data_IF_167273639645
#
_entry.id   IF_167273639645
#
_cell.length_a   1.000
_cell.length_b   1.000
_cell.length_c   1.000
_cell.angle_alpha   90.00
_cell.angle_beta   90.00
_cell.angle_gamma   90.00
#
_symmetry.space_group_name_H-M   'P 1'
#
loop_
_entity.id
_entity.type
_entity.pdbx_description
1 polymer ?
#
# COMPACT_ATOMS: atom_id res chain seq x y z
N UNK A 1 -1.25 2.15 -89.71
CA UNK A 1 -1.92 1.49 -88.75
C UNK A 1 -1.23 2.02 -87.09
N UNK A 2 -1.68 3.14 -86.36
CA UNK A 2 -1.13 3.35 -85.41
C UNK A 2 -1.29 2.66 -84.27
N UNK A 3 -0.21 1.99 -83.55
CA UNK A 3 -0.30 1.39 -81.75
C UNK A 3 0.37 2.68 -81.37
N UNK A 4 -0.46 2.87 -79.81
CA UNK A 4 -0.29 3.51 -78.98
C UNK A 4 0.57 2.87 -77.73
N UNK A 5 2.01 3.27 -77.31
CA UNK A 5 2.68 1.99 -76.28
C UNK A 5 2.58 2.91 -75.14
N UNK A 6 1.20 2.94 -74.24
CA UNK A 6 1.64 3.43 -72.93
C UNK A 6 2.73 3.00 -71.96
N UNK A 7 3.40 3.94 -71.68
CA UNK A 7 4.69 3.58 -70.72
C UNK A 7 4.14 3.84 -69.27
N UNK A 8 4.34 3.18 -68.34
CA UNK A 8 3.60 2.71 -67.04
C UNK A 8 4.87 3.98 -66.26
N UNK A 9 4.19 4.45 -65.06
CA UNK A 9 5.48 5.27 -64.64
C UNK A 9 4.53 4.81 -63.10
N UNK A 10 5.82 4.05 -62.54
CA UNK A 10 5.69 3.61 -61.51
C UNK A 10 6.53 3.97 -60.67
N UNK A 11 5.59 4.99 -59.22
CA UNK A 11 5.53 5.80 -58.67
C UNK A 11 6.38 5.03 -57.23
N UNK A 12 7.78 4.62 -57.25
CA UNK A 12 8.32 4.26 -55.69
C UNK A 12 8.21 5.44 -54.90
N UNK A 13 6.68 5.07 -53.91
CA UNK A 13 6.87 5.60 -52.71
C UNK A 13 8.33 5.09 -51.28
N UNK A 14 9.06 5.81 -51.12
CA UNK A 14 10.11 5.60 -50.16
C UNK A 14 9.35 5.95 -48.55
N UNK A 15 8.67 4.73 -48.01
CA UNK A 15 8.40 5.01 -46.51
C UNK A 15 9.19 4.70 -45.86
N UNK A 16 9.71 6.15 -45.08
CA UNK A 16 10.87 6.52 -44.21
C UNK A 16 10.28 6.14 -42.60
N UNK A 17 10.58 5.08 -42.83
CA UNK A 17 10.28 4.06 -41.03
C UNK A 17 11.00 4.80 -40.32
N UNK A 18 10.73 5.67 -39.67
CA UNK A 18 10.99 6.49 -38.31
C UNK A 18 11.07 5.78 -37.17
N UNK A 19 12.23 4.72 -36.97
CA UNK A 19 12.23 4.04 -35.67
C UNK A 19 12.22 4.78 -34.61
N UNK A 20 11.25 5.15 -33.53
CA UNK A 20 11.27 5.40 -32.54
C UNK A 20 12.09 4.39 -31.57
N UNK A 21 13.24 4.66 -31.29
CA UNK A 21 14.13 4.44 -29.95
C UNK A 21 13.61 4.63 -29.06
N UNK A 22 12.77 3.52 -28.34
CA UNK A 22 12.40 3.50 -26.89
C UNK A 22 13.57 3.20 -26.09
N UNK A 23 13.62 4.35 -25.95
CA UNK A 23 15.32 4.30 -25.12
C UNK A 23 14.40 3.56 -23.70
N UNK A 24 15.32 2.77 -23.57
CA UNK A 24 15.01 1.70 -22.05
C UNK A 24 15.53 3.35 -21.06
N UNK A 25 14.69 3.87 -20.54
CA UNK A 25 14.87 4.41 -19.29
C UNK A 25 15.34 4.01 -18.17
N UNK A 26 16.61 4.34 -17.78
CA UNK A 26 17.59 3.55 -16.64
C UNK A 26 16.65 3.77 -15.18
N UNK A 27 16.54 2.57 -14.75
CA UNK A 27 15.73 2.06 -13.55
C UNK A 27 16.37 3.01 -12.57
N UNK A 28 17.73 3.07 -12.24
CA UNK A 28 18.59 3.77 -11.85
C UNK A 28 18.45 5.48 -11.36
N UNK A 29 17.91 6.18 -12.47
CA UNK A 29 17.56 7.29 -11.96
C UNK A 29 16.60 7.73 -11.38
N UNK A 30 16.68 8.81 -10.25
CA UNK A 30 15.89 9.06 -9.31
C UNK A 30 14.76 10.13 -10.61
N UNK A 31 13.23 9.23 -10.68
CA UNK A 31 12.41 10.10 -11.53
C UNK A 31 11.12 9.80 -10.88
N UNK A 32 10.05 10.73 -11.12
CA UNK A 32 8.72 10.19 -10.56
C UNK A 32 7.88 9.16 -10.88
N UNK A 33 8.49 8.75 -12.08
CA UNK A 33 8.47 7.30 -13.25
C UNK A 33 8.91 6.11 -12.22
N UNK A 34 10.23 6.34 -12.21
CA UNK A 34 10.79 5.25 -11.90
C UNK A 34 10.57 4.98 -10.20
N UNK A 35 10.46 6.15 -9.38
CA UNK A 35 9.97 6.02 -8.18
C UNK A 35 8.60 5.23 -7.74
N UNK A 36 8.06 5.77 -8.34
CA UNK A 36 6.34 5.25 -8.59
C UNK A 36 6.48 3.27 -8.80
N UNK A 37 7.24 3.58 -9.67
CA UNK A 37 7.32 2.54 -10.07
C UNK A 37 7.75 1.29 -8.88
N UNK A 38 8.85 1.51 -8.29
CA UNK A 38 9.31 1.19 -7.03
C UNK A 38 8.22 0.73 -5.98
N UNK A 39 7.97 1.81 -5.30
CA UNK A 39 6.90 1.69 -4.65
C UNK A 39 5.19 1.05 -4.95
N UNK A 40 4.56 0.99 -5.98
CA UNK A 40 4.05 0.16 -6.74
C UNK A 40 4.54 -1.36 -6.63
N UNK A 41 5.96 -1.25 -7.14
CA UNK A 41 5.92 -3.55 -6.74
C UNK A 41 6.00 -3.72 -5.68
N UNK A 42 6.51 -2.58 -4.39
CA UNK A 42 6.66 -3.30 -3.42
C UNK A 42 5.14 -3.23 -2.77
N UNK A 43 3.88 -2.46 -3.17
CA UNK A 43 2.83 -2.26 -2.51
C UNK A 43 1.85 -3.64 -3.39
N UNK A 44 2.37 -3.89 -4.37
CA UNK A 44 1.92 -4.91 -4.91
C UNK A 44 1.72 -6.34 -4.12
N UNK A 45 2.85 -6.51 -3.44
CA UNK A 45 3.30 -7.81 -3.04
C UNK A 45 2.77 -7.85 -1.42
N UNK A 46 2.81 -6.30 -0.68
CA UNK A 46 2.18 -6.15 0.39
C UNK A 46 0.56 -5.06 0.93
N UNK A 47 0.29 -5.67 1.97
CA UNK A 47 -0.73 -5.17 1.99
C UNK A 47 -0.67 -4.09 3.40
N UNK A 48 -1.18 -3.13 3.71
CA UNK A 48 -1.31 -2.62 4.79
C UNK A 48 -2.19 -2.95 5.73
N UNK A 49 -1.99 -3.44 6.84
CA UNK A 49 -2.25 -4.08 8.05
C UNK A 49 -2.27 -3.41 9.62
N UNK A 50 -3.35 -3.37 10.08
CA UNK A 50 -3.83 -2.90 11.71
C UNK A 50 -2.20 -3.16 12.85
N UNK A 51 -2.11 -3.94 12.79
CA UNK A 51 -0.75 -4.39 13.38
C UNK A 51 0.22 -4.94 12.47
N UNK A 52 1.27 -4.51 13.37
CA UNK A 52 2.11 -4.87 12.25
C UNK A 52 2.97 -6.02 12.23
N UNK A 53 2.59 -6.76 13.67
CA UNK A 53 3.06 -8.49 13.78
C UNK A 53 1.59 -8.95 13.87
N UNK A 54 1.61 -10.38 13.29
CA UNK A 54 -0.52 -11.15 14.51
C UNK A 54 -0.07 -10.98 15.38
N UNK A 55 -1.83 -10.25 16.05
CA UNK A 55 -1.81 -10.38 17.49
C UNK A 55 -2.18 -11.97 17.95
N UNK A 56 -1.62 -12.15 18.74
CA UNK A 56 -1.87 -13.64 19.36
C UNK A 56 -3.04 -14.10 19.97
N UNK A 57 -4.24 -14.28 19.45
CA UNK A 57 -6.06 -14.57 19.88
C UNK A 57 -6.18 -15.82 20.74
N UNK A 58 -6.43 -15.95 21.99
CA UNK A 58 -7.21 -15.22 22.60
C UNK A 58 -6.50 -14.20 23.41
N UNK A 59 -6.79 -12.62 23.58
CA UNK A 59 -6.20 -11.60 23.72
C UNK A 59 -6.92 -10.47 24.96
N UNK A 60 -6.09 -11.09 26.49
CA UNK A 60 -6.64 -10.60 27.83
C UNK A 60 -6.18 -9.54 28.06
N UNK A 61 -6.76 -8.50 28.64
CA UNK A 61 -6.63 -6.96 28.91
C UNK A 61 -7.62 -6.88 30.39
N UNK A 62 -6.88 -6.12 31.32
CA UNK A 62 -7.39 -5.99 32.51
C UNK A 62 -8.20 -4.20 32.25
N UNK A 63 -9.43 -4.21 32.57
CA UNK A 63 -10.03 -2.98 32.33
C UNK A 63 -9.43 -1.76 33.26
N UNK A 64 -8.96 -1.89 34.20
CA UNK A 64 -7.86 -0.66 35.14
C UNK A 64 -6.50 -0.73 34.45
N UNK A 65 -6.37 -1.65 33.33
CA UNK A 65 -4.89 -1.60 32.71
C UNK A 65 -4.76 -0.63 32.16
N UNK A 66 -4.37 0.96 32.12
CA UNK A 66 -4.03 2.25 31.56
C UNK A 66 -3.12 2.07 30.61
N UNK A 67 -2.48 1.74 30.44
CA UNK A 67 -1.03 1.60 29.57
C UNK A 67 -1.37 0.55 28.47
N UNK A 68 -2.18 -0.07 28.83
CA UNK A 68 -3.40 -1.64 27.10
C UNK A 68 -4.31 -0.39 26.79
N UNK A 69 -4.61 0.88 27.85
CA UNK A 69 -6.15 1.43 27.08
C UNK A 69 -6.05 1.34 25.33
N UNK A 70 -4.60 2.29 24.91
CA UNK A 70 -5.02 1.87 23.77
C UNK A 70 -5.17 1.13 22.65
N UNK A 71 -4.31 -0.29 23.20
CA UNK A 71 -4.78 -1.40 22.77
C UNK A 71 -6.28 -1.56 23.28
N UNK A 72 -6.83 -1.62 23.82
CA UNK A 72 -7.89 -2.67 24.47
C UNK A 72 -9.37 -1.20 23.53
N UNK A 73 -9.47 0.26 23.48
CA UNK A 73 -9.91 0.65 22.54
C UNK A 73 -9.89 0.19 20.79
N UNK A 74 -9.03 -0.25 20.68
CA UNK A 74 -8.87 -0.94 19.11
C UNK A 74 -9.31 -2.24 19.24
N UNK A 75 -9.12 -2.95 20.65
CA UNK A 75 -9.87 -4.17 20.15
C UNK A 75 -11.08 -4.28 20.02
N UNK A 76 -11.51 -3.43 21.11
CA UNK A 76 -12.85 -3.38 21.34
C UNK A 76 -13.72 -2.14 19.98
N UNK A 77 -12.95 -1.89 19.00
CA UNK A 77 -13.74 -1.57 17.73
C UNK A 77 -13.40 -2.81 16.68
N UNK A 78 -12.64 -3.19 16.92
CA UNK A 78 -12.86 -4.81 16.33
C UNK A 78 -13.62 -5.45 16.89
N UNK A 79 -14.75 -5.76 17.54
CA UNK A 79 -15.15 -6.20 18.54
C UNK A 79 -16.52 -6.00 17.97
N UNK A 80 -16.82 -4.46 17.85
CA UNK A 80 -17.82 -3.75 17.27
C UNK A 80 -18.46 -3.87 15.42
N UNK A 81 -16.75 -4.33 14.65
CA UNK A 81 -16.82 -4.57 13.55
C UNK A 81 -16.64 -5.70 13.20
N UNK A 82 -17.48 -6.94 14.31
CA UNK A 82 -18.11 -7.87 13.91
C UNK A 82 -16.22 -8.99 13.69
N UNK A 83 -15.08 -8.75 13.67
CA UNK A 83 -14.14 -9.28 13.70
C UNK A 83 -13.58 -9.50 14.97
N UNK A 84 -13.92 -9.64 15.89
CA UNK A 84 -13.63 -9.89 17.50
C UNK A 84 -14.96 -10.38 18.34
N UNK A 85 -15.34 -11.30 19.13
CA UNK A 85 -15.18 -11.24 20.36
C UNK A 85 -15.11 -11.00 21.69
N UNK A 86 -15.90 -10.22 22.41
CA UNK A 86 -15.36 -9.54 23.73
C UNK A 86 -16.34 -10.40 24.74
N UNK A 87 -15.47 -11.16 25.47
CA UNK A 87 -15.95 -12.26 26.49
C UNK A 87 -15.51 -10.90 28.32
N UNK A 88 -16.10 -10.74 29.42
CA UNK A 88 -15.57 -10.85 30.40
C UNK A 88 -16.25 -11.30 31.24
N UNK A 89 -15.21 -10.89 32.07
CA UNK A 89 -14.71 -12.26 33.50
C UNK A 89 -14.49 -11.52 34.68
N UNK A 90 -14.74 -11.56 35.93
CA UNK A 90 -14.09 -10.72 36.95
C UNK A 90 -12.98 -11.24 37.51
N UNK A 91 -12.06 -10.64 37.83
CA UNK A 91 -10.68 -11.45 38.59
C UNK A 91 -10.24 -10.05 39.62
N UNK A 92 -10.56 -11.02 40.57
CA UNK A 92 -10.63 -9.94 41.99
C UNK A 92 -10.90 -8.78 42.00
N UNK A 93 -10.61 -7.27 42.04
CA UNK A 93 -11.25 -6.28 42.29
C UNK A 93 -11.30 -6.09 40.71
N UNK A 94 -10.72 -6.29 39.54
CA UNK A 94 -10.97 -6.29 38.28
C UNK A 94 -11.94 -7.00 37.36
N UNK A 95 -11.88 -6.54 36.05
CA UNK A 95 -12.71 -6.86 35.18
C UNK A 95 -11.47 -7.36 34.04
N UNK A 96 -11.07 -8.77 32.86
CA UNK A 96 -10.78 -8.82 32.47
C UNK A 96 -11.84 -9.03 31.28
N UNK A 97 -10.78 -8.06 29.82
CA UNK A 97 -11.80 -8.39 28.44
C UNK A 97 -11.16 -9.62 27.81
N UNK A 98 -11.66 -10.45 27.08
CA UNK A 98 -11.15 -11.56 26.76
C UNK A 98 -11.27 -11.31 25.20
N UNK A 99 -10.29 -11.34 24.60
CA UNK A 99 -10.93 -10.73 22.81
C UNK A 99 -10.61 -11.90 21.81
N UNK A 100 -11.61 -13.15 21.66
CA UNK A 100 -11.27 -14.15 20.85
C UNK A 100 -11.67 -13.77 18.94
N UNK A 101 -10.82 -14.42 18.36
CA UNK A 101 -11.24 -14.23 16.52
C UNK A 101 -12.75 -14.71 16.58
N UNK A 102 -13.60 -14.07 16.15
CA UNK A 102 -14.64 -14.71 14.86
C UNK A 102 -14.53 -15.30 13.95
N UNK A 103 -15.69 -16.41 13.39
CA UNK A 103 -15.36 -16.99 12.23
C UNK A 103 -15.28 -15.72 11.25
N UNK A 104 -15.61 -14.38 11.23
CA UNK A 104 -14.86 -13.82 10.17
C UNK A 104 -13.82 -12.76 10.37
N UNK A 105 -13.62 -12.98 11.39
CA UNK A 105 -12.20 -12.11 11.75
C UNK A 105 -10.83 -13.64 11.52
N UNK A 106 -11.33 -14.57 11.60
CA UNK A 106 -10.37 -15.62 11.13
C UNK A 106 -10.17 -15.62 10.01
N UNK A 107 -10.90 -15.51 8.93
CA UNK A 107 -11.01 -15.42 7.41
C UNK A 107 -10.52 -13.77 6.90
N UNK A 108 -10.12 -12.73 7.89
CA UNK A 108 -9.28 -11.82 7.21
C UNK A 108 -7.83 -12.11 7.21
N UNK A 109 -7.55 -11.64 5.98
CA UNK A 109 -5.92 -11.48 5.62
C UNK A 109 -5.36 -11.39 6.56
N UNK A 110 -3.70 -11.96 6.89
CA UNK A 110 -3.04 -11.23 7.44
C UNK A 110 -3.02 -12.10 8.71
N UNK A 111 -3.60 -12.88 9.43
CA UNK A 111 -3.81 -14.14 10.15
C UNK A 111 -3.94 -13.38 11.69
N UNK A 112 -4.64 -12.41 12.20
CA UNK A 112 -4.59 -11.71 13.35
C UNK A 112 -3.82 -10.28 13.07
N UNK A 113 -3.71 -9.90 11.87
CA UNK A 113 -2.95 -8.77 11.65
C UNK A 113 -4.00 -7.63 11.02
N UNK A 114 -5.09 -8.20 10.68
CA UNK A 114 -6.52 -7.65 10.06
C UNK A 114 -5.89 -6.89 9.05
N UNK A 115 -5.30 -6.94 7.49
CA UNK A 115 -4.92 -6.19 6.84
C UNK A 115 -6.28 -5.85 5.74
N UNK A 116 -6.08 -4.52 5.28
CA UNK A 116 -7.11 -3.81 5.05
C UNK A 116 -7.27 -3.42 3.49
N UNK A 117 -6.24 -3.84 2.16
CA UNK A 117 -5.88 -3.17 1.08
C UNK A 117 -4.45 -3.52 1.22
N UNK A 118 -3.97 -2.72 -0.40
CA UNK A 118 -3.04 -2.63 -1.10
C UNK A 118 -3.33 -1.06 -1.43
N UNK A 119 -2.23 -0.32 -1.38
CA UNK A 119 -1.85 0.86 -1.88
C UNK A 119 -1.28 0.51 -3.44
N UNK A 120 -2.08 1.90 -4.33
CA UNK A 120 -1.72 1.91 -5.52
C UNK A 120 -1.06 3.75 -5.42
N UNK A 121 -0.07 3.56 -6.09
CA UNK A 121 0.54 4.91 -6.08
C UNK A 121 0.28 5.29 -7.48
N UNK A 122 -0.65 6.44 -7.13
CA UNK A 122 -1.38 7.21 -8.65
C UNK A 122 -0.08 8.41 -8.73
N UNK A 123 0.17 9.23 -8.34
CA UNK A 123 1.41 9.93 -8.41
C UNK A 123 2.49 10.48 -7.25
N UNK A 124 3.47 10.27 -8.07
CA UNK A 124 4.79 10.77 -6.73
C UNK A 124 4.89 12.62 -7.14
N UNK A 125 4.35 13.32 -5.69
CA UNK A 125 4.82 15.23 -5.68
C UNK A 125 5.40 15.48 -5.92
N UNK A 126 6.67 14.60 -5.09
CA UNK A 126 7.82 15.17 -4.76
C UNK A 126 8.99 14.43 -4.23
N UNK A 127 10.20 14.57 -4.75
CA UNK A 127 11.22 14.00 -3.94
C UNK A 127 12.86 14.47 -3.60
N UNK A 128 13.21 14.14 -2.96
CA UNK A 128 14.56 14.87 -2.73
C UNK A 128 15.55 14.28 -3.50
N UNK A 129 16.62 15.12 -4.11
CA UNK A 129 18.14 14.46 -4.59
C UNK A 129 18.51 13.51 -3.49
N UNK A 130 19.05 12.45 -4.47
CA UNK A 130 19.45 11.30 -3.57
C UNK A 130 20.67 11.59 -2.84
N UNK A 131 20.90 11.32 -1.60
CA UNK A 131 21.98 11.19 -0.81
C UNK A 131 22.79 10.18 -0.51
N UNK A 132 23.97 9.83 -0.52
CA UNK A 132 24.90 9.18 -0.29
C UNK A 132 24.69 8.77 1.95
N UNK A 133 24.30 7.86 1.50
CA UNK A 133 24.19 7.20 3.40
C UNK A 133 24.59 5.72 3.18
N UNK A 134 25.99 5.44 4.05
CA UNK A 134 26.44 4.45 3.75
C UNK A 134 27.01 3.51 2.75
N UNK A 135 27.29 4.61 1.17
CA UNK A 135 27.42 4.07 0.47
C UNK A 135 26.10 3.57 -0.46
N UNK A 136 24.76 3.82 -0.18
CA UNK A 136 23.67 3.65 -0.87
C UNK A 136 22.64 4.70 -1.12
N UNK A 137 22.67 5.37 -2.03
CA UNK A 137 21.58 6.56 -2.85
C UNK A 137 20.72 6.25 -1.73
N UNK A 138 19.84 7.30 -0.93
CA UNK A 138 18.77 7.75 -0.47
C UNK A 138 17.95 8.54 -1.02
N UNK A 139 16.61 8.34 -1.42
CA UNK A 139 15.50 9.61 -1.32
C UNK A 139 14.63 9.40 -0.87
N UNK A 140 13.75 10.50 -0.16
CA UNK A 140 12.55 11.03 -0.05
C UNK A 140 11.41 11.21 -0.91
N UNK A 141 10.29 10.74 -0.76
CA UNK A 141 9.24 10.75 -1.89
C UNK A 141 7.96 11.22 -0.99
N UNK A 142 7.48 11.92 -1.51
CA UNK A 142 6.12 12.21 -1.22
C UNK A 142 5.02 11.71 -2.38
N UNK A 143 4.09 10.90 -1.64
CA UNK A 143 3.28 10.43 -3.72
C UNK A 143 1.46 10.35 -3.04
N UNK A 144 0.70 10.44 -4.01
CA UNK A 144 -1.03 10.33 -3.67
C UNK A 144 -0.76 8.85 -4.01
N UNK A 145 -1.33 8.03 -3.23
CA UNK A 145 -2.36 6.60 -3.42
C UNK A 145 -3.27 6.65 -3.45
N UNK A 146 -3.72 5.42 -3.83
CA UNK A 146 -5.38 5.04 -3.46
C UNK A 146 -5.87 3.83 -2.73
N UNK A 147 -6.14 3.36 -1.70
CA UNK A 147 -6.31 1.68 -1.19
C UNK A 147 -7.03 0.77 -2.18
N UNK A 148 -6.58 -0.22 -2.35
CA UNK A 148 -7.44 -1.03 -3.33
C UNK A 148 -8.20 -2.30 -2.81
N UNK A 149 -9.17 -2.43 -2.57
CA UNK A 149 -10.42 -3.59 -2.32
C UNK A 149 -10.60 -3.51 -0.70
N UNK A 150 -10.24 -2.22 -0.60
CA UNK A 150 -10.78 -2.28 1.31
C UNK A 150 -12.09 -3.17 1.67
N UNK A 151 -12.17 -3.78 2.72
CA UNK A 151 -12.64 -4.79 2.77
C UNK A 151 -13.95 -3.89 4.08
N UNK A 152 -15.21 -4.10 3.80
CA UNK A 152 -16.26 -3.43 4.50
C UNK A 152 -15.92 -3.07 5.88
N UNK A 153 -15.55 -3.85 6.87
CA UNK A 153 -14.97 -3.61 8.22
C UNK A 153 -13.86 -2.53 8.63
N UNK A 154 -13.16 -2.53 7.24
CA UNK A 154 -12.51 -1.35 7.64
C UNK A 154 -12.87 -0.19 7.26
N UNK A 155 -14.54 0.36 6.92
CA UNK A 155 -14.85 1.21 6.56
C UNK A 155 -15.49 1.71 7.64
N UNK A 156 -16.14 1.30 8.58
CA UNK A 156 -17.03 1.00 9.55
C UNK A 156 -16.71 2.40 10.63
N UNK A 157 -16.72 3.50 10.78
CA UNK A 157 -16.18 4.48 11.69
C UNK A 157 -15.86 4.12 12.87
N UNK A 158 -16.32 2.61 13.48
CA UNK A 158 -15.39 2.51 14.73
C UNK A 158 -14.10 2.30 14.55
N UNK A 159 -13.90 1.69 13.47
CA UNK A 159 -12.72 1.07 13.18
C UNK A 159 -11.49 2.26 12.82
N UNK A 160 -12.02 3.35 11.80
CA UNK A 160 -11.44 4.45 11.35
C UNK A 160 -10.90 5.20 12.12
N UNK A 161 -11.95 5.34 13.33
CA UNK A 161 -11.91 6.19 14.73
C UNK A 161 -10.22 5.55 15.76
N UNK A 162 -10.53 4.50 15.51
CA UNK A 162 -9.77 3.65 16.55
C UNK A 162 -8.35 3.74 15.05
N UNK A 163 -8.23 3.44 14.38
CA UNK A 163 -7.05 3.29 13.11
C UNK A 163 -6.84 4.31 13.04
N UNK A 164 -6.18 5.66 12.75
CA UNK A 164 -6.20 6.79 12.40
C UNK A 164 -5.42 6.73 10.77
N UNK A 165 -4.48 5.50 10.86
CA UNK A 165 -3.95 5.24 9.54
C UNK A 165 -4.75 4.68 8.51
N UNK A 166 -6.32 4.10 8.76
CA UNK A 166 -6.99 3.72 7.72
C UNK A 166 -7.85 4.59 7.66
N UNK A 167 -7.99 5.49 8.72
CA UNK A 167 -9.21 6.60 8.09
C UNK A 167 -8.40 7.59 6.79
N UNK A 168 -6.64 7.86 7.51
CA UNK A 168 -5.84 8.45 6.34
C UNK A 168 -6.54 7.72 4.91
N UNK A 169 -5.72 6.76 4.92
CA UNK A 169 -5.48 5.84 3.85
C UNK A 169 -6.79 5.49 2.73
N UNK A 170 -8.18 6.03 3.55
CA UNK A 170 -9.43 6.25 2.79
C UNK A 170 -9.79 7.48 2.28
N UNK A 171 -8.88 8.62 3.10
CA UNK A 171 -9.32 10.01 2.29
C UNK A 171 -9.56 9.98 0.74
N UNK A 172 -10.25 10.63 0.27
CA UNK A 172 -10.25 11.39 -0.98
C UNK A 172 -9.05 11.29 -2.42
N UNK A 173 -8.23 12.44 -0.97
CA UNK A 173 -6.63 12.21 -1.79
C UNK A 173 -5.60 11.67 -0.58
N UNK A 174 -5.13 10.61 -0.68
CA UNK A 174 -4.75 10.57 0.37
C UNK A 174 -2.84 10.12 0.36
N UNK A 175 -2.18 11.34 0.79
CA UNK A 175 -0.74 11.40 0.85
C UNK A 175 -0.25 10.91 1.65
N UNK A 176 1.09 10.45 1.52
CA UNK A 176 1.91 9.41 2.53
C UNK A 176 3.61 9.92 1.62
N UNK A 177 4.25 9.44 2.88
CA UNK A 177 5.80 9.49 2.61
C UNK A 177 6.82 8.37 2.53
N UNK A 178 7.69 8.35 1.71
CA UNK A 178 8.07 6.73 1.72
C UNK A 178 9.67 7.28 1.60
N UNK A 179 10.66 6.56 1.84
CA UNK A 179 12.38 6.70 1.85
C UNK A 179 12.79 5.02 1.14
N UNK A 180 13.13 5.27 -0.17
CA UNK A 180 13.71 4.59 -1.23
C UNK A 180 15.12 4.71 -1.33
N UNK A 181 16.21 3.32 -1.14
CA UNK A 181 17.09 2.97 -1.51
C UNK A 181 17.44 2.55 -2.78
N UNK A 182 18.73 3.07 -3.60
CA UNK A 182 19.00 2.46 -4.95
C UNK A 182 20.08 1.19 -4.43
N UNK A 183 19.39 0.43 -4.97
CA UNK A 183 20.36 -1.07 -4.92
C UNK A 183 20.35 -1.43 -6.42
N UNK A 184 21.16 -2.25 -6.81
CA UNK A 184 21.61 -2.64 -8.11
C UNK A 184 20.52 -3.22 -8.61
N UNK A 185 19.15 -3.86 -8.53
CA UNK A 185 17.98 -3.69 -9.16
C UNK A 185 17.09 -2.58 -9.51
N UNK A 186 17.54 -1.40 -9.06
CA UNK A 186 16.90 -0.11 -8.87
C UNK A 186 16.05 0.16 -7.27
N UNK A 187 15.69 1.40 -7.55
CA UNK A 187 15.25 2.25 -6.39
C UNK A 187 13.93 0.75 -5.88
N UNK A 188 14.20 0.94 -3.98
CA UNK A 188 13.75 -0.19 -3.27
C UNK A 188 13.19 1.05 -2.36
N UNK A 189 11.85 0.45 -1.67
CA UNK A 189 11.51 0.49 -0.53
C UNK A 189 12.26 0.41 0.91
N UNK A 190 12.47 1.42 1.62
CA UNK A 190 13.06 0.97 3.12
C UNK A 190 11.65 0.80 4.46
N UNK A 191 12.05 0.04 5.39
CA UNK A 191 10.94 -0.45 6.17
C UNK A 191 12.31 0.03 7.32
#
# INVERSE_FOLDING_TARGET
MKGYTKALKVAMLAAAGTMLAAGCADSRVASKQNLAYALNHDYSANQDCLFAKPMPFPYEVAVSDKLLGETRRRLDALAEAGLLEREQSPSGTDTINRYVLTAAGSRTEGKGRFCYGRRQVTSVEKFSAPVDYQGMPLTKVEYHFVLKNPPSWAKQDEVRNAFPMVAKSMSPEPVDDATLVLTNEGWELTY
#
